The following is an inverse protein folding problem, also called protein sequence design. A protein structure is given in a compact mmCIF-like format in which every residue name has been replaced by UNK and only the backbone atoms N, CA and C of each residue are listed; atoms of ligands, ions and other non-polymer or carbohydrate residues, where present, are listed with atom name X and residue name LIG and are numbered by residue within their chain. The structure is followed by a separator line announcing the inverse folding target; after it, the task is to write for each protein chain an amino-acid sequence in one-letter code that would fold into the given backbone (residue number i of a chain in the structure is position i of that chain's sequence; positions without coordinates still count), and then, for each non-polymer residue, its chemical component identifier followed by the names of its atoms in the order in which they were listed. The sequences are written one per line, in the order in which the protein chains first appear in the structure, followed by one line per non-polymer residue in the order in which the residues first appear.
data_IF_748716969732
#
_entry.id   IF_748716969732
#
_cell.length_a   1.000
_cell.length_b   1.000
_cell.length_c   1.000
_cell.angle_alpha   90.00
_cell.angle_beta   90.00
_cell.angle_gamma   90.00
#
_symmetry.space_group_name_H-M   'P 1'
#
loop_
_entity.id
_entity.type
_entity.pdbx_description
1 polymer ?
#
# COMPACT_ATOMS: atom_id res chain seq x y z
N UNK A 1 43.67 -43.52 -7.12
CA UNK A 1 42.20 -43.62 -7.06
C UNK A 1 41.03 -42.79 -6.51
N UNK A 2 40.85 -41.52 -6.96
CA UNK A 2 40.68 -40.27 -6.61
C UNK A 2 39.74 -38.98 -7.65
N UNK A 3 38.69 -39.49 -7.99
CA UNK A 3 37.98 -39.38 -8.83
C UNK A 3 36.51 -39.43 -8.60
N UNK A 4 36.00 -38.38 -7.69
CA UNK A 4 34.58 -38.79 -6.79
C UNK A 4 34.48 -37.29 -6.13
N UNK A 5 34.55 -36.36 -5.95
CA UNK A 5 33.93 -35.21 -5.34
C UNK A 5 33.96 -33.60 -6.06
N UNK A 6 33.91 -33.96 -6.85
CA UNK A 6 33.96 -32.77 -7.74
C UNK A 6 32.25 -32.52 -8.31
N UNK A 7 31.74 -33.82 -8.49
CA UNK A 7 30.60 -33.65 -9.00
C UNK A 7 28.84 -33.70 -7.78
N UNK A 8 29.50 -33.52 -6.93
CA UNK A 8 28.55 -33.35 -6.11
C UNK A 8 27.82 -32.27 -5.75
N UNK A 9 28.54 -31.40 -5.64
CA UNK A 9 28.85 -29.88 -5.22
C UNK A 9 27.85 -29.00 -6.67
N UNK A 10 27.73 -29.33 -7.57
CA UNK A 10 27.23 -29.03 -8.38
C UNK A 10 26.06 -29.06 -8.81
N UNK A 11 25.60 -30.19 -8.52
CA UNK A 11 23.76 -30.82 -8.14
C UNK A 11 23.03 -30.01 -7.27
N UNK A 12 23.35 -29.91 -5.96
CA UNK A 12 23.05 -29.20 -4.91
C UNK A 12 22.97 -27.55 -4.80
N UNK A 13 23.69 -27.05 -6.13
CA UNK A 13 23.93 -25.30 -6.16
C UNK A 13 22.41 -25.24 -7.22
N UNK A 14 22.15 -26.06 -8.13
CA UNK A 14 21.15 -26.18 -9.05
C UNK A 14 19.73 -26.50 -8.76
N UNK A 15 19.77 -26.92 -7.25
CA UNK A 15 18.71 -27.60 -6.61
C UNK A 15 17.93 -26.47 -6.06
N UNK A 16 18.78 -25.42 -5.18
CA UNK A 16 18.89 -24.42 -4.23
C UNK A 16 18.18 -23.67 -4.87
N UNK A 17 18.49 -23.00 -6.27
CA UNK A 17 17.84 -22.39 -7.44
C UNK A 17 16.64 -22.65 -7.80
N UNK A 18 15.89 -23.63 -7.80
CA UNK A 18 14.70 -24.30 -8.28
C UNK A 18 13.95 -24.21 -7.31
N UNK A 19 13.95 -23.78 -5.94
CA UNK A 19 12.89 -23.70 -4.69
C UNK A 19 12.83 -22.16 -4.35
N UNK A 20 13.43 -21.11 -5.66
CA UNK A 20 12.73 -19.60 -5.81
C UNK A 20 12.04 -19.68 -6.55
N UNK A 21 11.50 -20.50 -7.36
CA UNK A 21 10.01 -20.57 -7.97
C UNK A 21 9.24 -21.03 -7.05
N UNK A 22 8.84 -20.25 -5.92
CA UNK A 22 7.93 -20.46 -4.72
C UNK A 22 6.88 -19.89 -5.31
N UNK A 23 5.22 -20.55 -5.64
CA UNK A 23 4.20 -19.58 -5.36
C UNK A 23 4.10 -18.49 -6.42
N UNK A 24 4.39 -18.05 -7.40
CA UNK A 24 4.23 -16.88 -8.15
C UNK A 24 2.75 -16.41 -8.10
N UNK A 25 2.55 -15.19 -7.11
CA UNK A 25 0.89 -14.60 -7.26
C UNK A 25 1.17 -13.29 -7.34
N UNK A 26 -0.13 -12.83 -7.54
CA UNK A 26 -0.44 -11.37 -7.04
C UNK A 26 -0.48 -11.03 -5.51
N UNK A 27 0.69 -10.50 -5.01
CA UNK A 27 1.17 -9.53 -3.64
C UNK A 27 1.50 -8.14 -4.08
N UNK A 28 1.05 -7.43 -3.00
CA UNK A 28 0.97 -5.69 -3.37
C UNK A 28 1.97 -5.14 -1.73
N UNK A 29 1.98 -3.94 -1.65
CA UNK A 29 2.48 -3.38 -0.44
C UNK A 29 1.91 -1.84 -1.08
N UNK A 30 0.97 -1.32 0.03
CA UNK A 30 0.73 -0.26 0.10
C UNK A 30 1.36 0.91 1.44
N UNK A 31 1.66 2.15 1.33
CA UNK A 31 2.17 2.55 2.49
C UNK A 31 1.32 4.23 2.11
N UNK A 32 1.28 4.60 3.25
CA UNK A 32 0.24 5.55 3.48
C UNK A 32 1.00 6.79 3.98
N UNK A 33 1.38 7.87 4.15
CA UNK A 33 1.96 8.91 4.88
C UNK A 33 1.08 10.56 4.79
N UNK A 34 0.58 11.23 5.92
CA UNK A 34 0.01 12.26 5.71
C UNK A 34 1.62 13.03 5.74
N UNK A 35 1.32 14.20 4.82
CA UNK A 35 2.38 15.52 4.62
C UNK A 35 2.60 16.43 6.26
N UNK A 36 1.14 16.45 6.75
CA UNK A 36 1.01 17.00 8.58
C UNK A 36 -0.18 15.98 8.92
N UNK A 37 0.55 15.35 9.99
CA UNK A 37 -0.44 14.48 10.71
C UNK A 37 -1.31 14.92 12.00
N UNK A 38 -0.39 16.15 12.07
CA UNK A 38 -1.29 17.24 12.88
C UNK A 38 -1.75 18.70 12.06
N UNK A 39 -3.50 18.85 12.24
CA UNK A 39 -3.72 20.30 11.36
C UNK A 39 -5.01 20.71 12.71
N UNK A 40 -5.44 22.15 12.00
CA UNK A 40 -6.31 22.88 12.38
C UNK A 40 -7.51 22.55 12.30
N UNK A 41 -8.74 22.38 13.03
CA UNK A 41 -10.09 22.23 12.34
C UNK A 41 -10.98 23.11 11.21
N UNK A 42 -11.04 22.43 10.27
CA UNK A 42 -11.06 22.91 8.81
C UNK A 42 -9.98 23.31 7.58
N UNK A 43 -9.17 22.42 8.23
CA UNK A 43 -8.00 22.50 7.54
C UNK A 43 -7.65 21.24 6.69
N UNK A 44 -6.68 21.29 5.90
CA UNK A 44 -6.53 20.36 4.90
C UNK A 44 -5.36 20.23 4.78
N UNK A 45 -4.95 18.82 5.02
CA UNK A 45 -3.66 17.67 4.55
C UNK A 45 -3.41 17.48 3.18
N UNK A 46 -2.14 16.74 3.01
CA UNK A 46 -2.36 15.72 1.60
C UNK A 46 -1.83 14.31 2.29
N UNK A 47 -2.77 13.59 1.92
CA UNK A 47 -2.31 12.23 2.14
C UNK A 47 -1.74 11.03 0.55
N UNK A 48 -0.28 10.96 0.91
CA UNK A 48 0.43 10.14 -0.15
C UNK A 48 -0.05 8.72 -0.10
N UNK A 49 -0.33 8.45 -0.75
CA UNK A 49 -0.37 6.83 -0.84
C UNK A 49 0.75 6.16 -2.32
N UNK A 50 1.49 5.00 -1.60
CA UNK A 50 2.18 4.75 -2.55
C UNK A 50 1.67 2.94 -2.67
N UNK A 51 1.75 2.58 -3.76
CA UNK A 51 0.66 1.12 -4.21
C UNK A 51 2.19 0.44 -4.69
N UNK A 52 2.43 -0.62 -4.54
CA UNK A 52 3.47 -1.66 -5.04
C UNK A 52 3.32 -2.75 -5.23
N UNK A 53 3.62 -3.35 -6.76
CA UNK A 53 3.35 -4.83 -7.03
C UNK A 53 4.65 -5.56 -6.51
N UNK A 54 4.70 -6.26 -5.83
CA UNK A 54 5.76 -6.81 -5.07
C UNK A 54 5.87 -8.28 -5.27
N UNK A 55 4.96 -8.68 -6.22
CA UNK A 55 4.49 -10.16 -6.61
C UNK A 55 5.05 -10.21 -8.01
N UNK A 56 5.04 -11.49 -8.61
CA UNK A 56 5.86 -11.90 -9.69
C UNK A 56 4.85 -11.27 -10.79
N UNK A 57 3.43 -11.74 -11.10
CA UNK A 57 2.08 -11.37 -11.84
C UNK A 57 1.97 -9.62 -12.65
N UNK A 58 1.10 -9.64 -13.09
CA UNK A 58 0.77 -8.76 -13.42
C UNK A 58 -0.50 -8.75 -12.35
N UNK A 59 -0.81 -6.90 -12.23
CA UNK A 59 -1.84 -6.78 -11.17
C UNK A 59 -2.79 -5.61 -11.48
N UNK A 60 -3.97 -6.38 -11.77
CA UNK A 60 -5.16 -4.74 -12.15
C UNK A 60 -5.97 -5.00 -10.57
N UNK A 61 -6.27 -3.66 -10.46
CA UNK A 61 -6.70 -3.27 -9.07
C UNK A 61 -6.32 -1.49 -8.67
N UNK A 62 -7.31 -1.67 -7.45
CA UNK A 62 -7.76 -0.29 -6.79
C UNK A 62 -7.13 -0.03 -5.66
N UNK A 63 -6.87 1.17 -4.93
CA UNK A 63 -6.91 2.15 -3.60
C UNK A 63 -8.42 2.08 -3.36
N UNK A 64 -8.61 1.46 -1.81
CA UNK A 64 -9.51 1.57 -1.58
C UNK A 64 -9.45 3.14 -0.02
N UNK A 65 -10.45 3.55 0.34
CA UNK A 65 -9.98 4.33 1.38
C UNK A 65 -11.10 4.08 2.63
N UNK A 66 -11.21 4.10 3.59
CA UNK A 66 -12.21 4.11 4.60
C UNK A 66 -11.45 5.10 5.89
N UNK A 67 -12.27 5.76 6.58
CA UNK A 67 -11.80 6.64 7.73
C UNK A 67 -12.74 6.48 9.22
N UNK A 68 -12.50 6.58 10.00
CA UNK A 68 -12.98 6.23 11.60
C UNK A 68 -14.75 7.16 11.22
N UNK A 69 -14.55 8.08 11.15
CA UNK A 69 -15.98 9.56 11.44
C UNK A 69 -15.60 9.41 9.87
N UNK A 70 -16.84 9.42 9.12
CA UNK A 70 -16.94 10.23 7.61
C UNK A 70 -17.25 11.54 7.52
N UNK A 71 -18.36 11.82 9.11
CA UNK A 71 -18.95 12.84 8.99
C UNK A 71 -17.34 14.32 9.67
N UNK A 72 -16.50 13.89 10.42
CA UNK A 72 -15.52 14.70 10.51
C UNK A 72 -13.86 14.59 9.68
N UNK A 73 -14.09 13.54 8.74
CA UNK A 73 -12.86 13.07 7.80
C UNK A 73 -13.32 13.53 6.56
N UNK A 74 -12.54 14.11 5.66
CA UNK A 74 -13.36 14.26 4.47
C UNK A 74 -12.23 14.33 3.51
N UNK A 75 -12.11 12.92 2.62
CA UNK A 75 -10.87 12.81 1.69
C UNK A 75 -11.99 13.29 0.50
N UNK A 76 -11.23 13.72 -0.80
CA UNK A 76 -11.14 14.34 -2.14
C UNK A 76 -9.84 14.04 -2.81
N UNK A 77 -10.31 13.69 -4.18
CA UNK A 77 -9.28 13.33 -4.87
C UNK A 77 -9.85 14.47 -5.92
N UNK A 78 -9.22 14.16 -7.42
CA UNK A 78 -8.77 15.08 -8.37
C UNK A 78 -9.77 14.55 -9.24
N UNK A 79 -9.58 12.90 -9.30
CA UNK A 79 -10.41 11.93 -10.10
C UNK A 79 -10.11 10.28 -10.00
N UNK A 80 -11.83 10.32 -9.69
CA UNK A 80 -11.91 8.37 -8.99
C UNK A 80 -11.52 7.34 -9.80
N UNK A 81 -11.03 7.81 -11.42
CA UNK A 81 -10.93 7.14 -12.43
C UNK A 81 -8.88 6.66 -11.87
N UNK A 82 -8.53 7.57 -11.74
CA UNK A 82 -7.39 7.20 -10.88
C UNK A 82 -6.71 6.66 -10.05
N UNK A 83 -8.00 6.01 -9.22
CA UNK A 83 -7.51 5.04 -8.22
C UNK A 83 -7.68 3.48 -8.67
N UNK A 84 -8.05 3.18 -9.86
CA UNK A 84 -7.66 2.07 -10.04
C UNK A 84 -6.74 2.39 -11.49
N UNK A 85 -6.18 1.21 -11.47
CA UNK A 85 -4.90 1.17 -12.19
C UNK A 85 -4.45 -0.64 -12.24
N UNK A 86 -3.33 -0.38 -13.13
CA UNK A 86 -2.47 -2.01 -13.45
C UNK A 86 -1.05 -1.47 -13.76
N UNK A 87 -0.29 -2.76 -12.87
CA UNK A 87 1.28 -2.50 -12.05
C UNK A 87 1.61 -3.66 -12.68
N UNK A 88 2.80 -3.69 -13.28
CA UNK A 88 3.97 -4.62 -13.72
C UNK A 88 4.65 -5.28 -12.71
N UNK A 89 5.27 -6.07 -12.72
CA UNK A 89 6.03 -6.78 -11.27
C UNK A 89 7.12 -5.92 -10.73
N UNK A 90 7.39 -5.28 -9.66
CA UNK A 90 8.38 -4.35 -9.51
C UNK A 90 7.80 -3.07 -9.64
N UNK A 91 7.04 -2.48 -10.21
CA UNK A 91 6.61 -1.34 -10.06
C UNK A 91 5.55 -0.53 -9.38
N UNK A 92 5.57 0.52 -9.21
CA UNK A 92 4.85 1.26 -8.19
C UNK A 92 4.02 2.48 -8.10
N UNK A 93 3.22 3.28 -8.27
CA UNK A 93 2.42 4.97 -8.03
C UNK A 93 1.98 5.33 -7.10
N UNK A 94 2.17 6.60 -7.25
CA UNK A 94 1.73 7.53 -6.16
C UNK A 94 0.53 7.96 -6.39
N UNK A 95 -0.85 8.26 -5.48
CA UNK A 95 -1.73 8.87 -5.48
C UNK A 95 -1.28 9.97 -4.19
N UNK A 96 -2.03 11.06 -4.55
CA UNK A 96 -2.06 12.41 -3.69
C UNK A 96 -3.64 12.13 -3.61
N UNK A 97 -4.06 12.16 -1.86
CA UNK A 97 -5.61 12.55 -1.38
C UNK A 97 -5.56 13.58 -0.69
N UNK A 98 -6.43 14.69 -0.86
CA UNK A 98 -6.49 15.81 0.06
C UNK A 98 -7.45 15.46 0.94
N UNK A 99 -6.79 15.64 2.11
CA UNK A 99 -7.34 15.20 3.66
C UNK A 99 -7.72 16.26 4.21
N UNK A 100 -9.44 16.89 5.00
CA UNK A 100 -9.58 17.87 5.51
C UNK A 100 -10.37 17.13 6.91
N UNK A 101 -10.03 17.68 8.24
CA UNK A 101 -10.10 17.40 9.15
C UNK A 101 -11.31 18.33 10.03
N UNK A 102 -11.95 17.86 11.00
CA UNK A 102 -13.21 18.62 11.82
C UNK A 102 -12.80 18.21 12.74
N UNK A 103 -12.78 19.18 13.93
CA UNK A 103 -13.08 18.71 15.50
C UNK A 103 -13.79 19.64 16.12
N UNK A 104 -14.89 19.44 16.90
CA UNK A 104 -15.49 20.69 17.76
C UNK A 104 -14.99 20.19 19.64
N UNK A 105 -14.25 19.32 19.60
CA UNK A 105 -13.47 20.00 20.98
C UNK A 105 -12.25 20.07 20.84
N UNK A 106 -11.30 20.33 22.11
CA UNK A 106 -10.19 20.55 21.69
C UNK A 106 -8.98 19.53 21.07
N UNK A 107 -9.12 18.37 21.11
CA UNK A 107 -8.09 16.98 20.16
C UNK A 107 -9.08 16.39 19.95
N UNK A 108 -9.09 15.95 18.56
CA UNK A 108 -9.82 14.44 18.13
C UNK A 108 -8.63 13.78 17.36
N UNK A 109 -8.17 12.35 17.35
CA UNK A 109 -7.40 11.86 16.38
C UNK A 109 -8.26 10.64 15.85
N UNK A 110 -8.28 11.06 14.70
CA UNK A 110 -8.90 9.90 13.38
C UNK A 110 -8.16 8.89 12.43
N UNK A 111 -8.59 7.84 12.35
CA UNK A 111 -7.95 6.83 11.73
C UNK A 111 -8.60 6.77 10.34
N UNK A 112 -7.37 6.45 9.24
CA UNK A 112 -7.50 6.32 7.87
C UNK A 112 -7.18 5.37 7.68
N UNK A 113 -7.97 4.42 6.73
CA UNK A 113 -7.21 3.09 6.46
C UNK A 113 -7.31 3.08 4.86
N UNK A 114 -5.94 2.65 4.14
CA UNK A 114 -6.07 2.71 3.40
C UNK A 114 -6.22 0.98 2.34
N UNK A 115 -6.62 0.14 1.51
CA UNK A 115 -6.35 -0.79 1.27
C UNK A 115 -5.86 -1.11 -0.22
N UNK A 116 -4.74 -1.73 -0.80
CA UNK A 116 -4.96 -2.60 -2.42
C UNK A 116 -6.06 -3.44 -2.17
N UNK A 117 -6.32 -3.25 -3.21
CA UNK A 117 -7.61 -4.36 -3.97
C UNK A 117 -6.85 -4.83 -5.24
N UNK A 118 -6.97 -5.85 -5.66
CA UNK A 118 -6.88 -6.89 -6.71
C UNK A 118 -8.11 -7.86 -6.42
N UNK A 119 -9.32 -7.77 -7.65
CA UNK A 119 -10.65 -7.80 -7.18
C UNK A 119 -10.96 -7.96 -5.85
N UNK A 120 -12.22 -8.92 -5.10
CA UNK A 120 -12.27 -8.80 -3.90
C UNK A 120 -11.22 -8.84 -3.24
N UNK A 121 -9.85 -9.51 -2.94
CA UNK A 121 -8.99 -9.55 -2.44
C UNK A 121 -8.42 -8.29 -1.58
N UNK A 122 -7.74 -7.99 -0.47
CA UNK A 122 -7.10 -7.09 -0.19
C UNK A 122 -5.35 -7.81 -0.03
N UNK A 123 -4.60 -6.95 -0.35
CA UNK A 123 -3.33 -7.54 -1.33
C UNK A 123 -2.37 -7.02 -0.26
N UNK A 124 -3.06 -5.73 -0.08
CA UNK A 124 -2.03 -4.63 0.69
C UNK A 124 -3.07 -3.83 1.69
N UNK A 125 -2.30 -3.21 3.08
CA UNK A 125 -2.98 -2.63 3.96
C UNK A 125 -1.96 -1.57 4.48
N UNK A 126 -2.70 -0.32 4.98
CA UNK A 126 -1.39 0.53 5.86
C UNK A 126 -2.75 1.47 6.74
N UNK A 127 -2.58 2.05 7.81
CA UNK A 127 -3.26 3.14 8.58
C UNK A 127 -2.62 4.33 8.95
N UNK A 128 -3.28 5.22 8.94
CA UNK A 128 -2.42 6.53 9.57
C UNK A 128 -3.69 7.36 10.58
N UNK A 129 -3.00 8.03 11.13
CA UNK A 129 -3.66 8.82 12.50
C UNK A 129 -3.76 10.08 11.63
N UNK A 130 -4.53 10.94 11.85
CA UNK A 130 -4.88 12.35 12.22
C UNK A 130 -5.80 12.83 12.71
N UNK A 131 -4.67 13.73 13.48
CA UNK A 131 -4.74 14.52 14.78
C UNK A 131 -5.46 15.97 14.34
N UNK A 132 -6.78 16.43 14.72
CA UNK A 132 -7.45 17.84 14.55
C UNK A 132 -7.52 18.19 15.83
N UNK A 133 -7.21 19.86 15.83
CA UNK A 133 -6.77 20.61 16.90
C UNK A 133 -8.02 21.81 16.53
N UNK A 134 -9.11 21.91 17.22
CA UNK A 134 -9.62 23.28 17.53
C UNK A 134 -9.24 24.44 17.49
#
# INVERSE_FOLDING_TARGET
MELKLKTALVLIVVITALLLTGCGGITGKVTAKLDDDKISSGKTTALKVTARNTGSKVFTGELVFQVEDSNSVSLSYPDPSLLKFTLQPGESITRIVSVTGYSDVTRSDYKIWVRLKSGEKIIGKDEVTLTVKR
#
